data_IF_706277317104
#
_entry.id   IF_706277317104
#
_cell.length_a   1.000
_cell.length_b   1.000
_cell.length_c   1.000
_cell.angle_alpha   90.00
_cell.angle_beta   90.00
_cell.angle_gamma   90.00
#
_symmetry.space_group_name_H-M   'P 1'
#
loop_
_entity.id
_entity.type
_entity.pdbx_description
1 polymer ?
#
# COMPACT_ATOMS: atom_id res chain seq x y z
N UNK A 1 -50.62 65.73 2.01
CA UNK A 1 -48.95 65.21 1.75
C UNK A 1 -49.55 64.28 2.42
N UNK A 2 -48.91 62.76 1.49
CA UNK A 2 -48.85 61.46 1.52
C UNK A 2 -47.69 61.06 1.99
N UNK A 3 -46.56 61.14 2.78
CA UNK A 3 -45.03 60.62 2.58
C UNK A 3 -45.33 59.14 2.95
N UNK A 4 -44.91 58.50 1.75
CA UNK A 4 -44.70 56.58 1.48
C UNK A 4 -43.30 56.96 1.94
N UNK A 5 -43.07 55.80 3.02
CA UNK A 5 -41.53 55.43 3.37
C UNK A 5 -41.76 54.24 2.62
N UNK A 6 -40.42 53.96 2.18
CA UNK A 6 -39.64 52.53 1.39
C UNK A 6 -39.14 52.10 1.93
N UNK A 7 -39.15 50.46 2.44
CA UNK A 7 -38.69 49.94 3.29
C UNK A 7 -37.88 49.29 2.63
N UNK A 8 -36.29 49.58 2.68
CA UNK A 8 -35.14 48.68 1.81
C UNK A 8 -35.37 47.76 2.60
N UNK A 9 -35.55 46.17 2.34
CA UNK A 9 -34.94 44.85 3.12
C UNK A 9 -34.03 44.26 2.43
N UNK A 10 -32.80 44.82 3.19
CA UNK A 10 -31.32 44.16 2.78
C UNK A 10 -31.44 42.33 3.60
N UNK A 11 -31.56 41.48 1.73
CA UNK A 11 -31.28 40.50 2.31
C UNK A 11 -29.83 40.20 2.58
N UNK A 12 -29.56 39.66 3.85
CA UNK A 12 -28.33 38.79 3.66
C UNK A 12 -27.82 37.48 3.21
N UNK A 13 -27.43 37.02 1.93
CA UNK A 13 -27.22 35.88 1.60
C UNK A 13 -26.02 35.64 2.24
N UNK A 14 -26.21 34.60 3.76
CA UNK A 14 -25.35 33.18 3.82
C UNK A 14 -24.62 32.89 3.19
N UNK A 15 -24.01 32.69 2.22
CA UNK A 15 -23.13 31.80 1.67
C UNK A 15 -22.39 30.68 2.56
N UNK A 16 -23.32 29.66 2.80
CA UNK A 16 -23.01 28.74 3.77
C UNK A 16 -21.62 28.24 3.20
N UNK A 17 -20.17 28.32 3.40
CA UNK A 17 -19.19 27.30 2.99
C UNK A 17 -19.78 25.90 2.95
N UNK A 18 -19.98 25.60 1.83
CA UNK A 18 -20.23 23.82 1.92
C UNK A 18 -18.88 23.41 2.47
N UNK A 19 -18.44 23.03 3.91
CA UNK A 19 -17.48 21.79 4.48
C UNK A 19 -16.99 20.77 3.27
N UNK A 20 -16.44 20.81 2.48
CA UNK A 20 -16.00 19.36 1.53
C UNK A 20 -15.90 18.36 2.49
N UNK A 21 -16.62 17.23 2.28
CA UNK A 21 -16.73 15.81 2.58
C UNK A 21 -14.94 15.58 2.61
N UNK A 22 -14.48 14.84 4.24
CA UNK A 22 -13.13 14.32 4.16
C UNK A 22 -13.00 13.14 2.83
N UNK A 23 -11.47 12.95 2.24
CA UNK A 23 -11.31 12.48 1.44
C UNK A 23 -11.38 10.92 2.09
N UNK A 24 -11.75 9.77 1.74
CA UNK A 24 -11.60 8.66 2.61
C UNK A 24 -10.70 7.67 1.91
N UNK A 25 -8.98 7.66 2.76
CA UNK A 25 -8.07 7.28 2.05
C UNK A 25 -8.11 5.33 2.53
N UNK A 26 -8.47 4.43 1.31
CA UNK A 26 -8.72 2.95 1.88
C UNK A 26 -6.70 2.83 2.26
N UNK A 27 -6.62 2.00 3.32
CA UNK A 27 -5.81 1.57 3.49
C UNK A 27 -6.22 -0.40 3.89
N UNK A 28 -5.29 -1.43 3.76
CA UNK A 28 -5.43 -2.81 3.53
C UNK A 28 -5.99 -2.76 5.27
N UNK A 29 -7.15 -3.58 5.70
CA UNK A 29 -7.84 -3.90 6.65
C UNK A 29 -6.66 -5.21 7.45
N UNK A 30 -5.64 -5.61 6.37
CA UNK A 30 -4.71 -6.66 6.92
C UNK A 30 -3.55 -6.05 7.36
N UNK A 31 -3.02 -6.12 8.41
CA UNK A 31 -1.70 -5.52 8.76
C UNK A 31 -0.76 -6.31 8.24
N UNK A 32 0.14 -4.95 7.76
CA UNK A 32 1.18 -4.91 6.99
C UNK A 32 2.39 -4.17 6.99
N UNK A 33 3.38 -4.41 8.54
CA UNK A 33 4.21 -3.60 9.29
C UNK A 33 5.58 -3.66 8.52
N UNK A 34 6.27 -2.55 8.32
CA UNK A 34 5.94 -1.37 9.25
C UNK A 34 4.70 -0.26 8.48
N UNK A 35 4.58 -0.44 7.48
CA UNK A 35 3.47 0.42 6.35
C UNK A 35 2.54 0.71 7.04
N UNK A 36 1.40 -0.23 7.67
CA UNK A 36 -0.12 0.19 8.25
C UNK A 36 -0.29 -1.30 9.42
N UNK A 37 -0.88 -1.03 10.41
CA UNK A 37 -0.97 -1.82 11.56
C UNK A 37 -1.81 -1.53 12.62
N UNK A 38 -2.65 -1.95 13.45
CA UNK A 38 -3.51 -1.32 14.67
C UNK A 38 -2.68 -1.58 15.41
N UNK A 39 -2.58 -0.52 16.38
CA UNK A 39 -1.97 -0.15 17.68
C UNK A 39 -2.83 -1.31 18.21
N UNK A 40 -2.32 -1.45 20.17
CA UNK A 40 -2.94 -1.99 21.35
C UNK A 40 -4.16 -1.40 21.15
N UNK A 41 -4.72 -0.11 21.18
CA UNK A 41 -6.28 0.52 21.06
C UNK A 41 -6.62 0.89 19.78
N UNK A 42 -6.59 -0.20 18.98
CA UNK A 42 -6.87 -0.11 17.80
C UNK A 42 -7.01 1.10 17.02
N UNK A 43 -6.07 2.13 17.10
CA UNK A 43 -5.70 3.07 16.12
C UNK A 43 -4.87 2.53 14.75
N UNK A 44 -4.90 2.74 13.39
CA UNK A 44 -3.80 2.51 12.71
C UNK A 44 -2.97 3.33 12.58
N UNK A 45 -1.87 2.58 12.58
CA UNK A 45 -0.14 3.55 12.98
C UNK A 45 0.45 2.74 11.80
N UNK A 46 1.85 3.45 11.27
CA UNK A 46 2.94 3.34 10.45
C UNK A 46 3.41 4.24 9.53
N UNK A 47 4.46 3.96 8.63
CA UNK A 47 4.84 4.69 7.90
C UNK A 47 3.47 4.85 6.92
N UNK A 48 3.26 4.61 6.21
CA UNK A 48 2.11 5.10 5.28
C UNK A 48 1.07 5.77 6.17
N UNK A 49 0.47 4.97 7.05
CA UNK A 49 -0.47 5.74 7.75
C UNK A 49 0.07 7.32 8.19
N UNK A 50 1.16 7.58 8.27
CA UNK A 50 2.06 9.04 8.73
C UNK A 50 1.55 9.59 7.71
N UNK A 51 2.42 8.58 6.10
CA UNK A 51 2.83 9.56 5.16
C UNK A 51 1.20 10.52 4.46
N UNK A 52 0.21 9.50 4.98
CA UNK A 52 -0.92 9.88 4.48
C UNK A 52 -1.50 11.36 5.01
N UNK A 53 -1.10 11.13 6.80
CA UNK A 53 -1.80 12.63 6.61
C UNK A 53 -1.01 13.57 6.26
N UNK A 54 0.57 13.42 5.90
CA UNK A 54 1.51 14.39 5.41
C UNK A 54 0.90 14.82 4.09
N UNK A 55 0.88 14.07 3.28
CA UNK A 55 0.60 13.96 2.28
C UNK A 55 -0.53 14.74 1.76
N UNK A 56 -1.70 14.44 3.05
CA UNK A 56 -3.06 15.21 2.63
C UNK A 56 -3.24 16.34 3.25
N UNK A 57 -2.56 16.75 4.21
CA UNK A 57 -2.23 18.03 4.38
C UNK A 57 -1.07 18.91 3.83
N UNK A 58 -0.01 18.27 3.09
CA UNK A 58 0.50 19.06 2.14
C UNK A 58 -0.41 19.64 0.92
N UNK A 59 -0.83 18.90 0.86
CA UNK A 59 -2.33 18.97 -0.26
C UNK A 59 -3.86 20.35 0.33
N UNK A 60 -3.41 20.32 1.28
CA UNK A 60 -4.60 21.09 1.87
C UNK A 60 -5.80 20.81 1.53
N UNK A 61 -5.65 19.11 1.80
CA UNK A 61 -6.91 18.09 2.01
C UNK A 61 -7.45 17.37 3.33
N UNK A 62 -8.62 17.32 3.70
CA UNK A 62 -9.02 16.41 4.53
C UNK A 62 -9.06 15.15 4.26
N UNK A 63 -8.49 13.90 5.06
CA UNK A 63 -8.27 12.95 5.09
C UNK A 63 -8.52 12.02 6.14
N UNK A 64 -9.39 10.69 5.68
CA UNK A 64 -9.83 9.91 6.73
C UNK A 64 -9.55 8.58 6.11
N UNK A 65 -8.47 8.21 7.29
CA UNK A 65 -8.13 6.51 7.09
C UNK A 65 -9.07 5.31 7.35
N UNK A 66 -9.28 4.69 5.95
CA UNK A 66 -10.36 3.90 5.99
C UNK A 66 -10.30 2.33 5.41
N UNK A 67 -9.94 1.77 6.36
CA UNK A 67 -9.51 -0.05 6.07
C UNK A 67 -10.38 -0.43 5.18
N UNK A 68 -10.40 -1.13 4.92
CA UNK A 68 -10.79 -1.98 3.80
C UNK A 68 -9.99 -3.55 3.39
N UNK A 69 -10.50 -4.30 3.16
CA UNK A 69 -10.00 -5.91 2.83
C UNK A 69 -9.69 -5.69 1.64
N UNK A 70 -8.21 -6.56 1.74
CA UNK A 70 -7.11 -6.02 0.89
C UNK A 70 -7.87 -6.89 -1.13
N UNK A 71 -8.49 -8.14 -0.91
CA UNK A 71 -8.92 -8.50 -1.87
C UNK A 71 -10.68 -7.56 -2.51
N UNK A 72 -11.15 -6.97 -1.48
CA UNK A 72 -12.16 -5.92 -2.17
C UNK A 72 -11.74 -4.09 -2.82
N UNK A 73 -10.46 -4.24 -2.16
CA UNK A 73 -10.19 -2.59 -1.88
C UNK A 73 -10.05 -1.79 -3.36
N UNK A 74 -9.82 -2.33 -4.61
CA UNK A 74 -10.45 -1.97 -6.27
C UNK A 74 -11.56 -1.77 -6.38
N UNK A 75 -12.40 -2.70 -5.70
CA UNK A 75 -13.80 -2.73 -5.83
C UNK A 75 -14.48 -1.81 -4.82
N UNK A 76 -14.13 -1.51 -3.77
CA UNK A 76 -14.38 -0.36 -2.88
C UNK A 76 -14.04 0.85 -3.66
N UNK A 77 -13.05 1.07 -3.87
CA UNK A 77 -12.61 2.44 -4.45
C UNK A 77 -13.39 2.48 -5.79
N UNK A 78 -13.67 1.78 -6.64
CA UNK A 78 -14.40 1.76 -8.08
C UNK A 78 -16.24 2.19 -7.80
N UNK A 79 -16.78 1.51 -6.72
CA UNK A 79 -18.24 1.60 -6.20
C UNK A 79 -17.98 3.02 -5.17
N UNK A 80 -17.22 3.73 -4.85
CA UNK A 80 -16.99 4.88 -4.19
C UNK A 80 -17.09 4.89 -2.32
N UNK A 81 -17.06 3.76 -1.92
CA UNK A 81 -16.87 3.58 -0.83
C UNK A 81 -15.92 4.48 -0.08
N UNK A 82 -14.60 4.43 -0.73
CA UNK A 82 -13.19 5.07 -0.50
C UNK A 82 -13.39 6.27 -2.08
N UNK A 83 -12.05 6.98 -1.97
CA UNK A 83 -12.18 7.95 -2.66
C UNK A 83 -10.64 7.93 -3.24
N UNK A 84 -9.41 6.84 -2.62
CA UNK A 84 -8.55 6.99 -2.90
C UNK A 84 -7.75 5.59 -1.87
N UNK A 85 -6.69 5.19 -2.36
CA UNK A 85 -6.01 3.68 -2.16
C UNK A 85 -4.60 4.06 -1.72
N UNK A 86 -4.12 4.32 -0.85
CA UNK A 86 -2.74 4.33 0.04
C UNK A 86 -2.50 2.88 0.79
N UNK A 87 -1.90 1.93 0.25
CA UNK A 87 -2.36 0.46 0.72
C UNK A 87 -0.86 -0.50 -0.26
N UNK A 88 0.36 0.41 -0.04
CA UNK A 88 1.16 -0.55 -0.66
C UNK A 88 0.88 -1.12 -1.87
N UNK A 89 0.56 -0.10 -3.02
CA UNK A 89 -0.43 -0.75 -4.23
C UNK A 89 0.42 -0.40 -5.28
N UNK A 90 1.12 -1.15 -5.74
CA UNK A 90 2.04 -0.82 -6.83
C UNK A 90 1.22 -0.73 -8.39
N UNK A 91 1.63 0.14 -9.16
CA UNK A 91 1.37 0.95 -10.39
C UNK A 91 1.72 -0.32 -10.90
N UNK A 92 0.59 -1.01 -11.94
CA UNK A 92 0.79 -2.06 -12.93
C UNK A 92 -0.03 -1.56 -13.82
N UNK A 93 0.14 -1.62 -15.05
CA UNK A 93 -0.18 -1.61 -16.32
C UNK A 93 -1.66 -2.67 -16.40
N UNK A 94 -2.22 -3.74 -15.83
CA UNK A 94 -3.49 -4.53 -15.19
C UNK A 94 -4.23 -3.75 -14.35
N UNK A 95 -3.87 -3.38 -12.84
CA UNK A 95 -4.60 -2.13 -12.27
C UNK A 95 -5.10 -1.24 -13.33
N UNK A 96 -4.17 -0.52 -13.93
CA UNK A 96 -3.89 0.96 -14.48
C UNK A 96 -5.54 0.42 -15.41
N UNK A 97 -5.73 -0.83 -16.38
CA UNK A 97 -6.93 -1.13 -16.81
C UNK A 97 -8.43 -0.38 -16.10
N UNK A 98 -7.98 -0.43 -14.57
CA UNK A 98 -9.31 0.17 -13.57
C UNK A 98 -9.60 0.99 -13.33
N UNK A 99 -8.14 1.46 -12.65
CA UNK A 99 -7.44 2.27 -11.92
C UNK A 99 -6.77 3.28 -12.48
N UNK A 100 -6.97 4.40 -12.30
CA UNK A 100 -5.36 5.12 -12.28
C UNK A 100 -4.81 5.23 -11.22
N UNK A 101 -3.56 5.84 -11.18
CA UNK A 101 -2.44 5.88 -10.17
C UNK A 101 -2.23 7.56 -10.20
N UNK A 102 -1.38 7.58 -8.89
CA UNK A 102 -0.87 9.16 -8.70
C UNK A 102 0.93 8.81 -9.46
N UNK A 103 1.98 9.02 -9.26
CA UNK A 103 3.09 9.32 -9.18
C UNK A 103 3.21 8.06 -8.04
N UNK A 104 4.35 7.62 -8.44
CA UNK A 104 5.29 6.58 -7.23
C UNK A 104 5.21 7.52 -5.68
N UNK A 105 5.10 6.82 -4.61
CA UNK A 105 5.89 7.40 -3.55
C UNK A 105 6.79 6.34 -2.88
N UNK A 106 6.61 5.13 -3.45
CA UNK A 106 8.08 4.22 -2.64
C UNK A 106 8.35 3.11 -3.77
N UNK A 107 9.45 2.21 -3.65
CA UNK A 107 9.20 1.40 -4.07
C UNK A 107 10.56 0.12 -3.56
N UNK A 108 10.02 -0.61 -3.65
CA UNK A 108 11.39 -1.56 -2.93
C UNK A 108 10.95 -3.12 -3.61
N UNK A 109 11.89 -3.87 -3.90
CA UNK A 109 12.58 -5.11 -4.07
C UNK A 109 11.51 -6.33 -3.85
N UNK A 110 10.78 -7.07 -4.53
CA UNK A 110 10.11 -8.40 -4.17
C UNK A 110 11.60 -9.18 -3.98
N UNK A 111 11.06 -10.03 -2.19
CA UNK A 111 12.08 -10.93 -1.91
C UNK A 111 11.10 -12.34 -1.76
N UNK A 112 12.20 -13.56 -1.67
CA UNK A 112 12.08 -15.01 -1.03
C UNK A 112 12.75 -15.07 0.67
N UNK A 113 11.74 -15.39 1.35
CA UNK A 113 12.17 -15.77 2.68
C UNK A 113 12.27 -17.04 3.02
N UNK A 114 12.88 -17.76 3.15
CA UNK A 114 12.81 -19.48 3.32
C UNK A 114 13.42 -19.71 4.89
N UNK A 115 12.92 -20.86 5.15
CA UNK A 115 14.28 -21.65 6.65
C UNK A 115 15.61 -20.73 6.57
N UNK A 116 16.27 -20.59 7.69
CA UNK A 116 17.84 -21.02 7.83
C UNK A 116 18.17 -22.19 7.46
N UNK A 117 19.31 -21.64 6.84
CA UNK A 117 20.29 -22.89 6.65
C UNK A 117 19.84 -24.00 5.27
N UNK A 118 18.91 -23.54 4.44
CA UNK A 118 18.08 -24.16 3.45
C UNK A 118 18.75 -23.46 2.35
N UNK A 119 19.55 -23.97 1.39
CA UNK A 119 19.73 -23.71 0.12
C UNK A 119 18.49 -23.19 -0.59
N UNK A 120 18.34 -22.49 -0.82
CA UNK A 120 17.30 -21.74 -1.89
C UNK A 120 18.15 -20.51 -3.16
N UNK A 121 17.72 -20.32 -4.58
CA UNK A 121 17.79 -19.83 -5.20
C UNK A 121 16.23 -18.66 -5.42
N UNK A 122 16.27 -17.62 -5.38
CA UNK A 122 14.47 -16.82 -5.83
C UNK A 122 14.41 -16.63 -7.25
N UNK A 123 14.23 -18.29 -7.94
CA UNK A 123 14.42 -18.43 -9.09
C UNK A 123 13.48 -19.58 -9.36
N UNK A 124 12.79 -20.68 -10.34
CA UNK A 124 12.35 -21.75 -10.62
C UNK A 124 13.58 -22.98 -10.39
N UNK A 125 14.26 -22.95 -10.67
CA UNK A 125 15.19 -23.83 -10.18
C UNK A 125 15.56 -24.18 -8.74
N UNK A 126 16.21 -22.93 -7.84
CA UNK A 126 15.82 -22.81 -6.27
C UNK A 126 14.87 -23.14 -5.69
N UNK A 127 13.27 -23.02 -6.77
CA UNK A 127 12.11 -23.23 -5.90
C UNK A 127 11.48 -24.07 -6.41
N UNK A 128 11.98 -24.98 -7.28
CA UNK A 128 11.24 -26.42 -7.75
C UNK A 128 11.07 -27.50 -6.75
N UNK A 129 10.15 -27.90 -6.97
CA UNK A 129 9.39 -28.77 -5.73
C UNK A 129 8.79 -27.85 -4.28
N UNK A 130 8.78 -26.85 -4.74
CA UNK A 130 8.75 -26.21 -2.79
C UNK A 130 7.47 -25.68 -2.80
N UNK A 131 6.96 -25.31 -1.78
CA UNK A 131 5.37 -25.11 -1.50
C UNK A 131 6.18 -23.28 -0.93
N UNK A 132 5.53 -22.58 -2.17
CA UNK A 132 5.56 -20.98 -1.94
C UNK A 132 4.38 -20.07 -1.35
N UNK A 133 4.25 -19.93 -0.47
CA UNK A 133 3.22 -18.81 0.08
C UNK A 133 3.51 -17.29 -0.05
N UNK A 134 2.01 -17.20 -0.64
CA UNK A 134 1.56 -15.53 -1.33
C UNK A 134 0.31 -15.27 -0.51
N UNK A 135 -0.07 -14.05 -0.56
CA UNK A 135 -0.93 -13.27 -0.52
C UNK A 135 -1.58 -12.82 -1.70
N UNK A 136 -3.15 -12.98 -1.78
CA UNK A 136 -3.87 -13.04 -2.59
C UNK A 136 -4.01 -11.89 -3.42
N UNK A 137 -4.29 -11.55 -4.49
CA UNK A 137 -4.58 -10.57 -5.18
C UNK A 137 -3.38 -9.33 -5.07
N UNK A 138 -2.37 -9.93 -5.18
CA UNK A 138 -1.16 -9.32 -4.82
C UNK A 138 0.08 -9.75 -6.17
N UNK A 139 0.23 -8.37 -6.81
CA UNK A 139 1.74 -8.83 -7.99
C UNK A 139 2.64 -9.82 -7.25
N UNK A 140 2.71 -10.36 -6.24
CA UNK A 140 3.63 -11.53 -5.58
C UNK A 140 3.11 -13.02 -6.26
N UNK A 141 1.91 -12.94 -5.81
CA UNK A 141 0.68 -14.02 -6.83
C UNK A 141 1.08 -14.22 -8.24
N UNK A 142 1.31 -13.11 -8.37
CA UNK A 142 0.90 -13.39 -10.52
C UNK A 142 2.22 -13.30 -10.38
N UNK A 143 3.26 -12.77 -9.74
CA UNK A 143 4.82 -13.40 -10.03
C UNK A 143 4.92 -14.87 -9.68
N UNK A 144 4.67 -15.29 -9.04
CA UNK A 144 4.92 -16.62 -8.48
C UNK A 144 4.40 -17.47 -9.14
N UNK A 145 2.99 -17.44 -9.80
CA UNK A 145 2.28 -17.92 -10.42
C UNK A 145 2.99 -18.17 -11.78
N UNK A 146 3.76 -17.23 -11.95
CA UNK A 146 4.31 -16.91 -13.63
C UNK A 146 5.69 -17.58 -13.77
N UNK A 147 6.07 -17.77 -12.91
CA UNK A 147 7.81 -17.88 -12.93
C UNK A 147 7.99 -18.98 -12.13
N UNK A 148 7.31 -19.25 -11.36
CA UNK A 148 7.71 -20.75 -10.39
C UNK A 148 5.99 -21.34 -10.47
N UNK A 149 5.72 -21.46 -10.75
CA UNK A 149 4.10 -21.89 -10.93
C UNK A 149 4.20 -23.44 -11.85
N UNK A 150 4.90 -23.67 -13.09
CA UNK A 150 5.05 -24.87 -13.37
C UNK A 150 6.30 -25.62 -12.82
N UNK A 151 7.18 -25.32 -11.83
CA UNK A 151 7.85 -25.85 -10.93
C UNK A 151 7.64 -26.24 -9.38
N UNK A 152 7.34 -25.23 -9.13
CA UNK A 152 7.01 -25.48 -7.55
C UNK A 152 5.80 -26.48 -7.13
N UNK A 153 5.94 -26.84 -6.50
CA UNK A 153 4.87 -27.93 -5.81
C UNK A 153 3.18 -27.31 -5.90
N UNK A 154 3.34 -25.97 -4.69
CA UNK A 154 2.24 -25.19 -5.13
C UNK A 154 3.17 -24.52 -4.83
N UNK A 155 1.63 -22.94 -5.45
CA UNK A 155 1.63 -21.41 -5.09
C UNK A 155 0.27 -21.78 -4.01
N UNK A 156 0.77 -21.71 -2.79
CA UNK A 156 -0.55 -21.16 -1.82
C UNK A 156 -0.91 -20.09 -1.58
N UNK A 157 -2.27 -20.27 -1.70
CA UNK A 157 -2.69 -18.56 -1.32
C UNK A 157 -3.55 -18.22 -0.04
N UNK A 158 -2.76 -17.03 0.44
CA UNK A 158 -3.22 -16.59 1.77
C UNK A 158 -4.23 -15.51 1.84
N UNK A 159 -4.88 -14.92 2.96
CA UNK A 159 -5.46 -13.69 2.53
C UNK A 159 -4.75 -12.36 3.18
N UNK A 160 -4.11 -12.68 4.04
CA UNK A 160 -2.76 -12.25 4.80
C UNK A 160 -1.47 -12.66 4.37
N UNK A 161 -0.42 -11.43 4.08
CA UNK A 161 0.82 -12.17 4.41
C UNK A 161 1.22 -12.58 6.01
N UNK A 162 1.13 -12.45 6.87
CA UNK A 162 0.87 -12.72 8.18
C UNK A 162 0.52 -13.98 8.06
N UNK A 163 -0.77 -14.43 7.92
CA UNK A 163 -0.39 -16.43 7.59
C UNK A 163 0.51 -17.21 6.69
N UNK A 164 0.80 -16.13 5.60
CA UNK A 164 1.79 -16.77 4.76
C UNK A 164 3.06 -17.22 6.29
N UNK A 165 3.79 -15.96 6.86
CA UNK A 165 4.76 -15.79 7.49
C UNK A 165 4.64 -17.24 8.61
N UNK A 166 3.43 -17.25 9.41
CA UNK A 166 3.40 -18.21 10.40
C UNK A 166 3.06 -19.49 10.06
N UNK A 167 2.70 -19.71 8.54
CA UNK A 167 2.74 -21.36 7.59
C UNK A 167 4.40 -21.56 7.44
N UNK A 168 5.28 -20.55 7.34
CA UNK A 168 7.02 -20.73 6.73
C UNK A 168 7.30 -20.98 8.62
N UNK A 169 6.87 -20.55 9.55
CA UNK A 169 7.26 -20.84 10.23
C UNK A 169 6.69 -21.81 11.15
N UNK A 170 5.65 -22.36 11.02
CA UNK A 170 5.11 -23.91 11.18
C UNK A 170 6.12 -25.01 10.49
N UNK A 171 6.87 -24.63 9.35
CA UNK A 171 7.53 -25.58 8.25
C UNK A 171 5.95 -26.32 7.34
N UNK A 172 4.99 -25.33 7.57
CA UNK A 172 3.91 -25.88 6.31
C UNK A 172 4.00 -25.53 4.70
N UNK A 173 5.03 -24.68 4.49
CA UNK A 173 5.10 -24.04 3.46
C UNK A 173 6.86 -23.88 3.62
N UNK A 174 7.87 -24.00 2.48
CA UNK A 174 8.99 -23.58 2.12
C UNK A 174 9.96 -22.49 2.32
N UNK A 175 8.51 -21.59 0.96
CA UNK A 175 9.30 -20.13 0.98
C UNK A 175 7.71 -19.15 1.00
N UNK A 176 8.29 -18.02 1.01
CA UNK A 176 7.26 -16.96 0.97
C UNK A 176 8.07 -15.72 0.45
N UNK A 177 6.95 -15.05 -0.45
CA UNK A 177 7.66 -14.34 -1.01
C UNK A 177 6.48 -12.79 -0.94
N UNK A 178 7.27 -11.82 -0.54
CA UNK A 178 6.79 -10.62 -0.78
C UNK A 178 7.71 -9.34 -0.53
N UNK A 179 7.11 -8.23 -0.54
CA UNK A 179 8.36 -6.99 -0.09
C UNK A 179 9.35 -6.95 0.66
N UNK A 180 9.78 -6.55 0.05
CA UNK A 180 11.38 -6.90 0.90
C UNK A 180 11.15 -6.25 2.49
N UNK A 181 10.58 -5.16 2.69
CA UNK A 181 10.49 -4.04 3.89
C UNK A 181 9.33 -5.07 4.11
N UNK A 182 8.66 -5.34 4.12
CA UNK A 182 7.45 -6.47 5.32
C UNK A 182 8.02 -7.68 5.58
N UNK A 183 9.33 -8.16 4.48
CA UNK A 183 9.67 -9.04 5.39
C UNK A 183 10.47 -9.20 6.15
N UNK A 184 11.63 -8.22 5.67
CA UNK A 184 12.32 -7.44 6.98
C UNK A 184 11.72 -7.10 8.53
N UNK A 185 10.75 -6.70 8.02
CA UNK A 185 9.84 -6.65 9.70
C UNK A 185 9.45 -7.73 10.07
N UNK A 186 9.09 -8.66 9.32
CA UNK A 186 8.67 -10.48 9.75
C UNK A 186 10.42 -10.61 10.30
N UNK A 187 11.35 -10.57 9.86
CA UNK A 187 12.32 -11.42 10.25
C UNK A 187 13.14 -10.58 11.44
N UNK A 188 12.47 -8.98 11.84
CA UNK A 188 13.11 -8.88 13.29
C UNK A 188 11.95 -9.58 14.19
N UNK A 189 10.74 -10.17 14.15
CA UNK A 189 10.20 -10.71 15.13
C UNK A 189 11.10 -12.25 15.73
N UNK A 190 10.91 -12.39 16.75
CA UNK A 190 11.09 -13.29 17.84
C UNK A 190 11.22 -14.84 16.44
N UNK A 191 9.98 -14.65 16.25
CA UNK A 191 9.64 -16.24 15.31
C UNK A 191 10.33 -16.26 14.28
N UNK A 192 10.08 -15.05 13.39
CA UNK A 192 10.89 -15.07 12.07
C UNK A 192 12.62 -15.13 12.41
N UNK A 193 13.25 -14.09 12.81
CA UNK A 193 14.62 -14.20 13.79
C UNK A 193 14.90 -15.52 13.82
N UNK A 194 13.83 -16.53 14.26
CA UNK A 194 14.16 -17.81 14.68
C UNK A 194 14.57 -18.80 13.77
N UNK A 195 13.30 -18.99 12.57
CA UNK A 195 13.28 -19.30 11.46
C UNK A 195 14.04 -19.33 10.39
N UNK A 196 14.07 -18.01 10.07
CA UNK A 196 13.61 -17.93 8.40
C UNK A 196 15.20 -16.82 8.29
N UNK A 197 15.41 -16.91 7.00
CA UNK A 197 16.38 -15.50 5.77
C UNK A 197 15.95 -15.68 4.88
N UNK A 198 16.24 -14.08 4.29
CA UNK A 198 16.30 -13.74 2.94
C UNK A 198 17.22 -14.87 2.29
N UNK A 199 16.14 -15.16 1.00
CA UNK A 199 16.76 -16.30 0.14
C UNK A 199 17.62 -15.71 -1.34
N UNK A 200 16.95 -14.17 -1.18
CA UNK A 200 17.11 -13.63 -2.33
C UNK A 200 15.79 -12.84 -2.77
N UNK A 201 16.75 -11.51 -3.88
CA UNK A 201 15.60 -10.59 -4.79
C UNK A 201 15.26 -11.51 -5.99
N UNK A 202 13.88 -11.84 -6.50
CA UNK A 202 13.22 -12.46 -7.40
C UNK A 202 13.83 -11.22 -8.70
N UNK A 203 13.61 -11.97 -9.74
CA UNK A 203 14.26 -11.12 -10.92
C UNK A 203 13.35 -9.89 -11.36
N UNK A 204 13.53 -8.90 -11.79
CA UNK A 204 12.67 -7.83 -12.10
C UNK A 204 11.70 -7.60 -12.88
N UNK A 205 10.98 -7.72 -12.97
CA UNK A 205 9.81 -7.84 -14.00
C UNK A 205 8.90 -6.17 -14.07
N UNK A 206 8.84 -5.31 -14.66
CA UNK A 206 8.19 -4.21 -14.57
C UNK A 206 6.62 -4.51 -15.17
N UNK A 207 6.30 -5.64 -15.40
CA UNK A 207 5.22 -5.63 -16.42
C UNK A 207 4.46 -6.09 -14.92
N UNK A 208 4.42 -7.03 -14.43
CA UNK A 208 3.86 -7.80 -13.02
C UNK A 208 4.13 -6.64 -11.73
N UNK A 209 5.62 -6.54 -11.33
CA UNK A 209 5.95 -6.05 -10.04
C UNK A 209 5.59 -4.37 -9.85
N UNK A 210 5.24 -4.25 -10.94
CA UNK A 210 4.94 -2.46 -11.44
C UNK A 210 6.20 -1.65 -11.44
N UNK A 211 5.68 -0.31 -11.54
CA UNK A 211 7.14 0.64 -11.40
C UNK A 211 6.96 1.49 -10.16
N UNK A 212 6.87 0.69 -9.23
CA UNK A 212 6.79 1.36 -7.72
C UNK A 212 5.18 1.46 -7.65
N UNK A 213 5.22 2.13 -5.76
CA UNK A 213 3.88 1.97 -5.24
C UNK A 213 3.23 3.62 -5.29
N UNK A 214 2.34 3.57 -5.88
CA UNK A 214 0.93 4.91 -6.02
C UNK A 214 0.08 4.76 -5.36
N UNK A 215 -0.44 6.35 -5.06
CA UNK A 215 -2.05 6.46 -4.67
C UNK A 215 -2.69 5.79 -5.65
N UNK A 216 -3.83 4.99 -5.75
CA UNK A 216 -4.73 4.41 -6.22
C UNK A 216 -6.21 5.48 -6.60
N UNK A 217 -6.35 5.81 -8.15
CA UNK A 217 -7.66 7.03 -7.96
C UNK A 217 -8.74 6.21 -8.93
N UNK A 218 -10.03 6.36 -8.46
CA UNK A 218 -10.88 6.16 -9.62
C UNK A 218 -10.40 6.89 -11.24
N UNK A 219 -10.71 6.35 -12.22
CA UNK A 219 -10.57 7.04 -13.61
C UNK A 219 -11.68 8.27 -13.78
N UNK A 220 -10.51 8.93 -14.54
CA UNK A 220 -11.32 10.61 -14.59
C UNK A 220 -11.35 11.33 -13.45
N UNK A 221 -10.90 10.65 -11.70
CA UNK A 221 -10.37 11.99 -11.03
C UNK A 221 -9.21 12.67 -11.11
N UNK A 222 -9.07 13.38 -12.21
CA UNK A 222 -7.71 14.11 -12.36
C UNK A 222 -7.80 15.09 -11.48
N UNK A 223 -8.64 15.84 -10.74
CA UNK A 223 -7.99 17.11 -9.65
C UNK A 223 -7.96 16.55 -8.65
N UNK A 224 -8.51 14.81 -8.23
CA UNK A 224 -7.82 14.34 -6.81
C UNK A 224 -6.60 13.72 -6.99
N UNK A 225 -6.34 13.61 -8.26
CA UNK A 225 -4.90 13.18 -8.69
C UNK A 225 -3.86 13.74 -8.87
N UNK A 226 -4.31 15.16 -9.04
CA UNK A 226 -3.40 16.62 -8.99
C UNK A 226 -2.80 16.47 -7.86
N UNK A 227 -3.48 16.66 -6.57
CA UNK A 227 -3.97 17.17 -5.50
C UNK A 227 -2.73 16.13 -4.80
N UNK A 228 -2.77 15.22 -4.68
CA UNK A 228 -2.29 13.51 -4.36
C UNK A 228 -0.28 13.84 -4.88
N UNK A 229 -0.60 14.02 -6.01
CA UNK A 229 0.67 14.45 -6.62
C UNK A 229 1.75 15.25 -6.13
N UNK A 230 1.01 16.49 -6.40
CA UNK A 230 1.18 17.79 -5.20
C UNK A 230 2.08 17.70 -3.84
N UNK A 231 1.03 17.37 -3.45
CA UNK A 231 1.45 16.73 -1.65
C UNK A 231 2.37 15.69 -1.78
N UNK A 232 2.64 14.74 -2.69
CA UNK A 232 3.59 13.73 -2.77
C UNK A 232 4.73 14.67 -2.90
N UNK A 233 4.87 15.04 -4.13
CA UNK A 233 6.39 16.33 -4.29
C UNK A 233 6.53 17.29 -3.53
N UNK A 234 5.70 17.81 -2.56
CA UNK A 234 5.95 19.12 -1.59
C UNK A 234 6.76 17.86 -0.27
N UNK A 235 5.71 16.88 0.06
CA UNK A 235 6.53 16.26 1.40
C UNK A 235 8.28 15.80 0.85
N UNK A 236 8.03 15.30 -0.01
CA UNK A 236 9.69 15.24 -0.38
C UNK A 236 10.34 16.38 -1.14
N UNK A 237 10.31 17.24 -1.76
CA UNK A 237 10.76 18.66 -1.56
C UNK A 237 11.16 19.25 -0.43
N UNK A 238 9.93 19.06 0.67
CA UNK A 238 10.65 20.37 1.82
C UNK A 238 11.17 18.89 2.95
N UNK A 239 11.49 17.96 2.88
CA UNK A 239 12.06 17.24 3.71
C UNK A 239 11.49 16.35 4.36
N UNK A 240 10.05 16.35 4.47
CA UNK A 240 9.06 15.71 5.91
C UNK A 240 8.63 14.42 5.12
N UNK A 241 9.49 13.60 3.77
CA UNK A 241 8.94 12.37 3.74
C UNK A 241 10.77 11.66 4.26
N UNK A 242 11.95 12.14 4.25
CA UNK A 242 12.44 11.76 4.79
C UNK A 242 12.50 11.66 6.62
N UNK A 243 11.87 12.95 6.96
CA UNK A 243 11.93 12.90 8.67
C UNK A 243 10.38 11.81 8.94
N UNK A 244 9.95 11.65 7.64
CA UNK A 244 8.51 10.51 8.69
C UNK A 244 9.47 9.10 7.94
N UNK A 245 10.05 8.91 7.40
CA UNK A 245 11.04 7.54 7.02
C UNK A 245 11.95 7.05 8.03
N UNK A 246 12.41 8.04 8.68
CA UNK A 246 14.00 7.97 9.52
C UNK A 246 13.49 7.27 10.34
N UNK A 247 12.30 7.40 11.62
CA UNK A 247 11.68 6.04 12.55
C UNK A 247 11.93 4.48 12.16
N UNK A 248 11.20 4.73 10.51
CA UNK A 248 10.92 3.23 10.16
C UNK A 248 12.20 2.29 9.31
N UNK A 249 12.78 3.16 8.28
CA UNK A 249 13.85 2.64 7.78
C UNK A 249 15.08 3.33 7.24
N UNK A 250 16.21 2.36 7.42
CA UNK A 250 17.90 2.90 7.85
C UNK A 250 18.18 3.76 6.53
N UNK A 251 17.49 3.56 5.34
CA UNK A 251 17.83 3.77 3.92
C UNK A 251 16.39 4.72 3.36
N UNK A 252 16.60 5.53 2.53
CA UNK A 252 15.47 5.93 1.49
C UNK A 252 14.75 4.77 0.74
N UNK A 253 13.29 4.52 1.13
CA UNK A 253 12.76 3.66 0.34
C UNK A 253 11.56 4.56 -1.34
N UNK A 254 12.38 5.46 -1.72
CA UNK A 254 11.48 6.06 -2.44
C UNK A 254 12.03 5.59 -3.63
N UNK A 255 13.26 5.16 -3.61
CA UNK A 255 13.97 4.15 -5.14
C UNK A 255 14.45 5.15 -6.08
N UNK A 256 14.93 4.70 -6.55
CA UNK A 256 15.61 5.60 -8.23
C UNK A 256 15.01 5.22 -9.19
#
# INVERSE_FOLDING_TARGET
>A
MKTTLLTIAATLALSGAALAEPVKVGIAAEPYPPFASPDAAGNWVGWEVDLIGAVCAAAEMECVVTPVAWDGIIPSLTSGQIDAIMASMSITDERMQTIDFSDKYYNTPTVIVGPKGVAMTPDAAGLAGKIIGVQVSTIHQDYAQTYFGDSAAEIKLYQTQDEANQDLVAGRIDATQADSIALDAFLATEAGAACCEVKGAVADDPAILGKGVGVGLRKGEDDLKAKFNAGIAKVIADGTYEKISAPYFASSIYGG
#
